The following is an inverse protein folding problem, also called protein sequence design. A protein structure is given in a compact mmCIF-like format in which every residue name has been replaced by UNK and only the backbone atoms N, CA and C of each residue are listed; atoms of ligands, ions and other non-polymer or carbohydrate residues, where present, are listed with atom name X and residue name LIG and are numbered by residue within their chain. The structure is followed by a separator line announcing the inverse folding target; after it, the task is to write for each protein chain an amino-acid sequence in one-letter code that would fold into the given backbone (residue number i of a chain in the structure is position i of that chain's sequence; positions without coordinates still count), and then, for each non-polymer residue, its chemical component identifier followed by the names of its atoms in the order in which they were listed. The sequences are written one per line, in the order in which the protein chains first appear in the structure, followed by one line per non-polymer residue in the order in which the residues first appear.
data_IF_151386913148
#
_entry.id   IF_151386913148
#
_cell.length_a   1.000
_cell.length_b   1.000
_cell.length_c   1.000
_cell.angle_alpha   90.00
_cell.angle_beta   90.00
_cell.angle_gamma   90.00
#
_symmetry.space_group_name_H-M   'P 1'
#
loop_
_entity.id
_entity.type
_entity.pdbx_description
1 polymer ?
#
# COMPACT_ATOMS: atom_id res chain seq x y z
N UNK A 1 17.20 -41.84 -28.12
CA UNK A 1 16.41 -41.12 -26.96
C UNK A 1 15.83 -40.48 -27.21
N UNK A 2 13.82 -40.33 -26.76
CA UNK A 2 12.76 -39.97 -26.92
C UNK A 2 12.09 -39.31 -25.30
N UNK A 3 12.76 -39.09 -25.09
CA UNK A 3 12.47 -38.86 -23.46
C UNK A 3 12.22 -36.90 -23.07
N UNK A 4 11.69 -36.47 -24.34
CA UNK A 4 11.73 -34.65 -24.15
C UNK A 4 10.08 -34.23 -24.54
N UNK A 5 9.42 -35.59 -24.56
CA UNK A 5 8.23 -35.00 -24.80
C UNK A 5 7.16 -35.35 -23.25
N UNK A 6 7.63 -35.91 -22.77
CA UNK A 6 7.17 -36.22 -21.18
C UNK A 6 7.68 -34.86 -20.48
N UNK A 7 8.91 -34.39 -20.05
CA UNK A 7 9.25 -33.71 -19.15
C UNK A 7 9.04 -32.29 -20.10
N UNK A 8 8.75 -31.67 -20.80
CA UNK A 8 7.69 -30.68 -21.15
C UNK A 8 6.29 -30.57 -20.23
N UNK A 9 5.23 -31.06 -20.30
CA UNK A 9 4.13 -31.36 -18.99
C UNK A 9 4.40 -30.91 -17.86
N UNK A 10 5.25 -31.67 -17.44
CA UNK A 10 5.19 -31.55 -15.82
C UNK A 10 6.39 -30.39 -15.67
N UNK A 11 7.07 -29.23 -16.42
CA UNK A 11 7.88 -29.04 -16.45
C UNK A 11 6.95 -27.20 -16.52
N UNK A 12 5.55 -27.57 -17.69
CA UNK A 12 4.93 -26.38 -17.51
C UNK A 12 3.95 -26.38 -16.46
N UNK A 13 3.38 -27.19 -15.81
CA UNK A 13 2.81 -27.46 -14.35
C UNK A 13 3.41 -26.94 -13.92
N UNK A 14 5.05 -27.31 -13.36
CA UNK A 14 5.68 -26.52 -12.49
C UNK A 14 5.69 -25.38 -12.55
N UNK A 15 5.77 -24.40 -13.58
CA UNK A 15 6.20 -22.83 -14.03
C UNK A 15 5.14 -22.15 -13.88
N UNK A 16 3.72 -22.90 -14.28
CA UNK A 16 2.42 -22.24 -13.96
C UNK A 16 1.68 -22.51 -12.68
N UNK A 17 1.82 -23.42 -11.71
CA UNK A 17 1.83 -23.46 -10.24
C UNK A 17 2.67 -22.18 -9.87
N UNK A 18 4.38 -22.08 -10.15
CA UNK A 18 5.02 -20.75 -9.35
C UNK A 18 4.45 -19.38 -9.77
N UNK A 19 3.66 -18.96 -10.91
CA UNK A 19 3.65 -17.80 -11.44
C UNK A 19 2.10 -17.49 -11.03
N UNK A 20 0.93 -18.72 -10.54
CA UNK A 20 0.01 -18.36 -10.05
C UNK A 20 0.34 -17.80 -8.42
N UNK A 21 1.43 -19.07 -8.12
CA UNK A 21 1.70 -18.24 -6.16
C UNK A 21 2.64 -16.87 -6.57
N UNK A 22 2.94 -16.81 -7.51
CA UNK A 22 3.79 -15.35 -7.81
C UNK A 22 2.45 -14.19 -7.63
N UNK A 23 1.23 -14.57 -8.67
CA UNK A 23 0.33 -13.25 -8.89
C UNK A 23 -0.38 -13.40 -7.43
N UNK A 24 -0.50 -14.78 -7.07
CA UNK A 24 -1.42 -14.61 -5.81
C UNK A 24 -0.89 -13.68 -4.76
N UNK A 25 0.81 -13.63 -4.14
CA UNK A 25 1.38 -13.42 -3.56
C UNK A 25 1.16 -11.21 -3.84
N UNK A 26 1.75 -11.68 -5.05
CA UNK A 26 1.98 -9.76 -5.75
C UNK A 26 0.27 -8.85 -5.06
N UNK A 27 -0.89 -9.76 -5.42
CA UNK A 27 -2.09 -9.49 -4.86
C UNK A 27 -2.33 -8.93 -3.38
N UNK A 28 -1.70 -9.76 -2.73
CA UNK A 28 -1.75 -10.18 -1.39
C UNK A 28 -0.45 -8.45 -0.95
N UNK A 29 0.65 -8.44 -1.26
CA UNK A 29 1.30 -7.74 -1.55
C UNK A 29 1.08 -5.99 -1.47
N UNK A 30 0.37 -6.22 -2.46
CA UNK A 30 -0.19 -4.78 -3.01
C UNK A 30 -1.59 -4.33 -2.09
N UNK A 31 -1.77 -5.16 -1.68
CA UNK A 31 -3.36 -5.18 -0.76
C UNK A 31 -2.78 -4.30 0.94
N UNK A 32 -1.26 -4.98 0.91
CA UNK A 32 -0.81 -4.58 2.59
C UNK A 32 -0.24 -3.65 2.18
N UNK A 33 0.36 -3.15 1.08
CA UNK A 33 0.85 -1.76 0.89
C UNK A 33 -0.02 -0.44 0.55
N UNK A 34 -1.16 -1.18 -0.07
CA UNK A 34 -2.59 0.21 -0.04
C UNK A 34 -3.21 0.69 1.46
N UNK A 35 -3.09 -0.51 2.24
CA UNK A 35 -3.55 -0.15 3.81
C UNK A 35 -2.54 0.32 4.83
N UNK A 36 -1.38 -0.04 4.29
CA UNK A 36 -0.11 0.99 4.98
C UNK A 36 -0.25 2.15 4.46
N UNK A 37 -0.61 2.10 3.49
CA UNK A 37 -0.04 4.04 2.89
C UNK A 37 -1.78 4.67 3.78
N UNK A 38 -3.15 4.00 3.28
CA UNK A 38 -4.18 4.71 3.65
C UNK A 38 -4.15 5.09 5.23
N UNK A 39 -3.50 3.73 6.00
CA UNK A 39 -2.84 4.00 7.34
C UNK A 39 -2.17 5.38 7.64
N UNK A 40 -1.04 5.36 7.39
CA UNK A 40 -0.45 6.54 7.44
C UNK A 40 -1.04 7.97 7.07
N UNK A 41 -1.73 8.04 6.09
CA UNK A 41 -2.77 8.94 5.30
C UNK A 41 -3.78 9.64 6.08
N UNK A 42 -4.42 8.50 6.87
CA UNK A 42 -5.03 8.73 8.15
C UNK A 42 -4.47 9.11 9.32
N UNK A 43 -3.23 9.02 10.00
CA UNK A 43 -2.88 9.48 10.76
C UNK A 43 -2.18 11.09 10.27
N UNK A 44 -1.63 10.83 9.24
CA UNK A 44 -1.38 12.40 8.25
C UNK A 44 -2.77 13.41 8.62
N UNK A 45 -4.09 13.02 8.27
CA UNK A 45 -4.73 13.66 7.97
C UNK A 45 -5.55 14.48 9.74
N UNK A 46 -5.21 12.61 10.83
CA UNK A 46 -5.54 13.60 12.22
C UNK A 46 -4.84 14.81 12.59
N UNK A 47 -3.47 14.37 12.42
CA UNK A 47 -2.59 15.59 13.11
C UNK A 47 -2.68 16.62 12.30
N UNK A 48 -2.87 17.34 11.01
CA UNK A 48 -3.40 18.24 10.26
C UNK A 48 -4.59 19.16 10.73
N UNK A 49 -5.63 18.35 11.44
CA UNK A 49 -6.40 18.47 11.68
C UNK A 49 -6.33 19.12 13.38
N UNK A 50 -5.64 18.49 14.16
CA UNK A 50 -5.51 18.89 15.80
C UNK A 50 -4.41 20.08 15.26
N UNK A 51 -3.81 20.42 14.47
CA UNK A 51 -2.45 21.52 13.70
C UNK A 51 -3.69 22.41 13.68
N UNK A 52 -4.74 22.39 12.79
CA UNK A 52 -5.80 23.40 12.39
C UNK A 52 -6.80 23.78 13.55
N UNK A 53 -7.09 23.26 14.77
CA UNK A 53 -7.77 23.37 15.72
C UNK A 53 -7.45 24.12 16.50
N UNK A 54 -5.78 23.86 16.78
CA UNK A 54 -4.99 24.48 17.88
C UNK A 54 -4.63 25.97 17.16
N UNK A 55 -4.37 26.36 15.66
CA UNK A 55 -4.30 27.60 15.51
C UNK A 55 -5.80 28.03 15.62
N UNK A 56 -6.97 27.80 16.30
CA UNK A 56 -7.99 28.82 16.42
C UNK A 56 -8.32 29.10 17.69
N UNK A 57 -8.48 31.17 17.31
CA UNK A 57 -7.93 31.49 18.76
C UNK A 57 -9.68 31.74 18.96
N UNK A 58 -10.12 31.60 20.09
CA UNK A 58 -11.66 31.56 20.23
C UNK A 58 -12.04 32.91 19.87
N UNK A 59 -13.27 32.97 19.55
CA UNK A 59 -14.12 34.45 19.21
C UNK A 59 -13.04 35.08 18.14
N UNK A 60 -11.62 34.28 17.51
CA UNK A 60 -10.88 35.36 16.80
C UNK A 60 -10.69 34.76 15.36
N UNK A 61 -11.68 33.10 15.44
CA UNK A 61 -10.80 32.60 14.06
C UNK A 61 -9.46 31.88 13.86
N UNK A 62 -8.89 31.94 12.86
CA UNK A 62 -7.59 31.07 12.76
C UNK A 62 -6.44 32.04 12.99
N UNK A 63 -5.84 31.90 13.60
CA UNK A 63 -4.52 32.73 13.96
C UNK A 63 -3.53 32.62 12.77
N UNK A 64 -3.17 33.77 12.52
CA UNK A 64 -2.47 34.07 11.72
C UNK A 64 -0.34 34.22 12.02
N UNK A 65 0.08 33.57 12.02
CA UNK A 65 1.50 33.55 12.33
C UNK A 65 2.38 35.04 11.71
N UNK A 66 2.34 36.27 12.34
CA UNK A 66 3.05 37.28 11.92
C UNK A 66 5.11 37.53 11.85
N UNK A 67 5.47 36.38 12.34
CA UNK A 67 6.76 36.36 11.97
C UNK A 67 7.49 36.47 10.54
N UNK A 68 8.36 37.66 10.80
CA UNK A 68 9.13 37.93 9.16
C UNK A 68 10.44 38.34 9.65
#
# INVERSE_FOLDING_TARGET
MSSISETSSSAAYSAADTRSQLAANAVRDQNEQERQVASRLDEAQESEQTRRETRKIPGLGEAVDISV
#
